data_IF_566494005725
#
_entry.id   IF_566494005725
#
_cell.length_a   1.000
_cell.length_b   1.000
_cell.length_c   1.000
_cell.angle_alpha   90.00
_cell.angle_beta   90.00
_cell.angle_gamma   90.00
#
_symmetry.space_group_name_H-M   'P 1'
#
loop_
_entity.id
_entity.type
_entity.pdbx_description
1 polymer ?
#
# COMPACT_ATOMS: atom_id res chain seq x y z
N UNK A 1 47.90 -14.07 11.47
CA UNK A 1 46.33 -14.72 11.73
C UNK A 1 45.92 -13.40 11.41
N UNK A 2 44.80 -13.61 10.36
CA UNK A 2 44.58 -12.13 9.57
C UNK A 2 42.82 -12.20 9.85
N UNK A 3 42.10 -11.73 10.88
CA UNK A 3 40.43 -11.94 11.46
C UNK A 3 39.85 -10.81 9.87
N UNK A 4 39.13 -11.99 9.51
CA UNK A 4 37.64 -11.79 8.15
C UNK A 4 37.03 -11.08 9.05
N UNK A 5 36.72 -9.46 9.13
CA UNK A 5 35.74 -9.29 9.71
C UNK A 5 34.54 -9.53 8.36
N UNK A 6 33.56 -10.45 9.00
CA UNK A 6 32.42 -10.96 8.50
C UNK A 6 31.31 -9.93 8.10
N UNK A 7 30.71 -9.61 6.91
CA UNK A 7 30.32 -8.42 6.69
C UNK A 7 29.05 -8.81 7.51
N UNK A 8 28.36 -7.54 8.03
CA UNK A 8 26.51 -7.33 8.66
C UNK A 8 26.20 -8.40 7.69
N UNK A 9 25.35 -9.63 8.43
CA UNK A 9 24.38 -10.10 7.66
C UNK A 9 22.92 -9.45 7.54
N UNK A 10 23.01 -9.75 6.14
CA UNK A 10 21.36 -9.16 5.89
C UNK A 10 20.12 -10.37 6.63
N UNK A 11 19.61 -9.11 7.61
CA UNK A 11 18.40 -10.16 8.61
C UNK A 11 18.00 -10.67 7.67
N UNK A 12 17.61 -11.71 7.60
CA UNK A 12 16.57 -12.70 7.08
C UNK A 12 15.52 -12.10 6.66
N UNK A 13 15.17 -11.52 5.94
CA UNK A 13 14.00 -10.83 5.43
C UNK A 13 12.81 -11.75 6.21
N UNK A 14 11.66 -10.55 7.05
CA UNK A 14 11.13 -11.14 7.61
C UNK A 14 9.86 -11.47 7.00
N UNK A 15 10.09 -12.50 6.58
CA UNK A 15 8.74 -13.62 6.50
C UNK A 15 7.92 -13.57 7.23
N UNK A 16 7.28 -12.74 7.94
CA UNK A 16 5.69 -12.70 8.45
C UNK A 16 5.14 -12.09 6.72
N UNK A 17 3.99 -12.93 7.03
CA UNK A 17 2.89 -12.89 5.71
C UNK A 17 2.59 -11.42 6.13
N UNK A 18 2.73 -10.23 5.25
CA UNK A 18 1.91 -8.80 5.32
C UNK A 18 0.40 -9.21 4.80
N UNK A 19 -0.30 -8.94 5.83
CA UNK A 19 -2.04 -9.38 6.39
C UNK A 19 -2.56 -9.28 4.86
N UNK A 20 -2.00 -8.59 3.74
CA UNK A 20 -2.75 -7.94 2.70
C UNK A 20 -1.79 -8.20 1.27
N UNK A 21 -0.71 -9.47 1.65
CA UNK A 21 -0.24 -9.47 0.66
C UNK A 21 -0.69 -10.76 -0.58
N UNK A 22 -0.74 -10.27 -1.90
CA UNK A 22 -1.27 -10.70 -2.71
C UNK A 22 -3.21 -10.49 -2.74
N UNK A 23 -3.36 -9.45 -1.93
CA UNK A 23 -5.15 -9.03 -2.03
C UNK A 23 -5.14 -7.66 -2.86
N UNK A 24 -5.46 -7.94 -4.25
CA UNK A 24 -5.62 -6.92 -5.13
C UNK A 24 -7.30 -5.88 -4.88
N UNK A 25 -6.92 -4.95 -4.79
CA UNK A 25 -7.72 -3.60 -4.70
C UNK A 25 -9.08 -3.62 -5.32
N UNK A 26 -9.10 -4.41 -6.19
CA UNK A 26 -10.32 -4.74 -7.32
C UNK A 26 -11.58 -5.81 -7.02
N UNK A 27 -10.83 -6.98 -5.47
CA UNK A 27 -11.14 -7.86 -4.90
C UNK A 27 -12.15 -7.31 -3.82
N UNK A 28 -11.52 -6.42 -3.54
CA UNK A 28 -12.09 -5.33 -1.86
C UNK A 28 -13.07 -4.49 -2.19
N UNK A 29 -13.03 -4.14 -3.45
CA UNK A 29 -14.31 -3.60 -3.76
C UNK A 29 -15.23 -4.33 -3.97
N UNK A 30 -14.90 -5.48 -4.74
CA UNK A 30 -16.20 -6.19 -5.00
C UNK A 30 -16.75 -6.83 -3.78
N UNK A 31 -16.23 -7.46 -2.88
CA UNK A 31 -16.60 -7.66 -1.86
C UNK A 31 -17.51 -6.70 -1.08
N UNK A 32 -16.87 -5.42 -0.68
CA UNK A 32 -17.53 -4.30 -0.47
C UNK A 32 -18.62 -3.65 -1.41
N UNK A 33 -18.62 -4.03 -2.19
CA UNK A 33 -20.37 -3.62 -3.11
C UNK A 33 -21.35 -5.31 -2.94
N UNK A 34 -20.69 -6.30 -2.79
CA UNK A 34 -21.61 -7.42 -2.09
C UNK A 34 -21.99 -7.03 -1.11
N UNK A 35 -21.30 -6.56 -0.07
CA UNK A 35 -21.28 -6.65 1.61
C UNK A 35 -22.40 -5.21 1.67
N UNK A 36 -22.52 -4.13 0.66
CA UNK A 36 -23.54 -3.60 0.37
C UNK A 36 -24.56 -3.43 0.09
N UNK A 37 -25.03 -4.42 -0.65
CA UNK A 37 -26.08 -5.37 -1.26
C UNK A 37 -26.90 -5.63 -0.24
N UNK A 38 -26.00 -7.18 0.84
CA UNK A 38 -26.76 -7.21 1.92
C UNK A 38 -27.10 -6.60 3.31
N UNK A 39 -25.98 -5.15 3.08
CA UNK A 39 -26.06 -4.67 4.62
C UNK A 39 -25.91 -3.71 4.49
N UNK A 40 -27.03 -2.07 3.91
CA UNK A 40 -26.64 -1.02 3.60
C UNK A 40 -25.98 -0.19 4.99
N UNK A 41 -25.35 0.31 4.28
CA UNK A 41 -24.50 1.31 5.47
C UNK A 41 -23.64 0.25 6.40
N UNK A 42 -23.02 -0.63 5.97
CA UNK A 42 -21.78 -1.70 6.63
C UNK A 42 -20.48 -1.02 6.58
N UNK A 43 -20.24 -0.43 7.92
CA UNK A 43 -18.68 0.11 8.42
C UNK A 43 -17.59 -1.03 7.62
N UNK A 44 -17.94 -2.09 8.14
CA UNK A 44 -17.06 -3.23 7.25
C UNK A 44 -17.10 -3.06 5.51
N UNK A 45 -17.95 -2.86 4.72
CA UNK A 45 -18.09 -2.42 3.25
C UNK A 45 -16.89 -0.86 3.50
N UNK A 46 -17.71 0.13 3.76
CA UNK A 46 -16.56 1.32 4.16
C UNK A 46 -15.29 0.94 4.13
N UNK A 47 -15.26 0.47 5.11
CA UNK A 47 -13.62 -0.32 5.44
C UNK A 47 -12.92 -0.81 4.42
N UNK A 48 -13.49 -1.95 3.44
CA UNK A 48 -13.16 -2.91 2.52
C UNK A 48 -12.45 -1.53 1.38
N UNK A 49 -13.57 -0.47 1.16
CA UNK A 49 -13.27 0.83 0.11
C UNK A 49 -12.09 1.57 0.45
N UNK A 50 -12.34 1.66 1.78
CA UNK A 50 -11.01 2.83 1.76
C UNK A 50 -9.04 1.86 1.47
N UNK A 51 -9.68 0.70 2.35
CA UNK A 51 -8.37 -0.30 1.88
C UNK A 51 -8.18 -0.09 0.58
N UNK A 52 -8.95 -0.33 -0.27
CA UNK A 52 -9.01 -0.70 -1.84
C UNK A 52 -8.47 0.45 -2.36
N UNK A 53 -8.53 1.71 -1.92
CA UNK A 53 -8.02 2.86 -2.25
C UNK A 53 -6.58 2.95 -1.63
N UNK A 54 -6.17 2.93 -0.38
CA UNK A 54 -4.78 2.68 0.19
C UNK A 54 -4.10 2.00 -0.92
N UNK A 55 -4.38 0.56 -1.12
CA UNK A 55 -3.88 -0.16 -1.82
C UNK A 55 -3.84 0.37 -3.48
N UNK A 56 -4.18 0.78 -3.92
CA UNK A 56 -3.70 1.66 -5.35
C UNK A 56 -3.03 2.68 -4.82
N UNK A 57 -3.33 3.69 -4.22
CA UNK A 57 -2.23 5.01 -4.09
C UNK A 57 -1.11 4.20 -3.38
N UNK A 58 -0.86 3.12 -2.86
CA UNK A 58 0.58 2.54 -2.61
C UNK A 58 1.32 1.79 -3.89
N UNK A 59 0.73 1.38 -4.99
CA UNK A 59 1.27 0.63 -6.35
C UNK A 59 1.06 1.93 -7.26
N UNK A 60 0.17 3.14 -6.99
CA UNK A 60 0.71 4.29 -7.90
C UNK A 60 0.96 5.58 -7.33
N UNK A 61 2.33 5.21 -6.56
CA UNK A 61 2.37 6.44 -5.66
C UNK A 61 2.23 8.09 -6.56
N UNK A 62 2.02 8.76 -5.84
CA UNK A 62 2.18 10.27 -6.68
C UNK A 62 3.53 10.41 -7.23
N UNK A 63 3.75 10.40 -8.43
CA UNK A 63 4.98 10.63 -9.05
C UNK A 63 5.25 12.22 -8.49
N UNK A 64 6.53 11.94 -7.94
CA UNK A 64 6.95 12.88 -7.41
C UNK A 64 7.29 14.51 -7.86
N UNK A 65 5.97 15.00 -8.35
CA UNK A 65 5.87 16.60 -9.04
C UNK A 65 6.25 17.97 -7.84
N UNK A 66 7.01 17.04 -6.89
CA UNK A 66 7.66 18.18 -6.22
C UNK A 66 8.62 18.81 -7.26
N UNK A 67 8.54 18.89 -8.37
CA UNK A 67 9.94 19.58 -8.84
C UNK A 67 9.93 20.44 -10.01
N UNK A 68 8.36 20.32 -10.08
CA UNK A 68 8.17 21.20 -10.93
C UNK A 68 7.31 22.82 -9.83
N UNK A 69 6.36 22.03 -8.80
CA UNK A 69 5.91 23.21 -8.06
C UNK A 69 6.88 25.06 -7.87
N UNK A 70 8.08 24.35 -7.88
CA UNK A 70 9.07 25.40 -7.60
C UNK A 70 9.29 26.57 -8.31
N UNK A 71 9.01 26.32 -9.41
CA UNK A 71 9.34 27.10 -11.53
C UNK A 71 8.29 28.11 -11.27
N UNK A 72 6.84 27.87 -10.23
CA UNK A 72 5.60 28.72 -10.52
C UNK A 72 5.91 30.39 -9.75
N UNK A 73 6.51 29.81 -8.99
CA UNK A 73 7.10 30.83 -7.81
C UNK A 73 8.00 32.20 -7.92
N UNK A 74 8.00 32.42 -9.12
CA UNK A 74 9.75 33.01 -9.26
C UNK A 74 9.14 33.83 -10.84
N UNK A 75 7.72 33.58 -11.38
CA UNK A 75 7.86 34.46 -12.70
C UNK A 75 6.66 36.24 -12.47
#
# INVERSE_FOLDING_TARGET
MKARASAPGSLPGSDVPQPWSGVEPEDLEAAARILCTLRPGSRAAEWLMERATYLRAMRSPPSADLRGQSALLLA
#
